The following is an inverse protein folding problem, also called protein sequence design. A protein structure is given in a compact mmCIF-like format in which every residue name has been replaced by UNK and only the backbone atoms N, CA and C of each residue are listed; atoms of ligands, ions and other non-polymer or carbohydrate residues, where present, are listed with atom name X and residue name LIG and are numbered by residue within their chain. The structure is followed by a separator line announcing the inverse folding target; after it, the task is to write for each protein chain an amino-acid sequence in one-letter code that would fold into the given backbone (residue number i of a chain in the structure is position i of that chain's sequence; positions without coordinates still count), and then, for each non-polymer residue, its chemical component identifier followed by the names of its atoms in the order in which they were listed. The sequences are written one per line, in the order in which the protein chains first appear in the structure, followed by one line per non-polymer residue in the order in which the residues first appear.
data_IF_920773068254
#
_entry.id   IF_920773068254
#
_cell.length_a   1.000
_cell.length_b   1.000
_cell.length_c   1.000
_cell.angle_alpha   90.00
_cell.angle_beta   90.00
_cell.angle_gamma   90.00
#
_symmetry.space_group_name_H-M   'P 1'
#
loop_
_entity.id
_entity.type
_entity.pdbx_description
1 polymer ?
#
# COMPACT_ATOMS: atom_id res chain seq x y z
N UNK A 1 -40.13 -10.85 107.69
CA UNK A 1 -40.55 -9.72 106.68
C UNK A 1 -40.64 -9.53 105.51
N UNK A 2 -41.96 -10.46 104.76
CA UNK A 2 -43.41 -9.78 103.97
C UNK A 2 -42.87 -8.61 103.23
N UNK A 3 -43.07 -9.54 102.03
CA UNK A 3 -43.71 -8.90 100.82
C UNK A 3 -43.32 -7.69 99.98
N UNK A 4 -43.93 -7.90 98.35
CA UNK A 4 -45.20 -8.43 97.50
C UNK A 4 -44.23 -8.42 96.41
N UNK A 5 -45.16 -9.61 95.92
CA UNK A 5 -45.20 -9.79 93.98
C UNK A 5 -45.87 -8.49 93.40
N UNK A 6 -45.87 -7.76 92.52
CA UNK A 6 -46.34 -8.61 91.10
C UNK A 6 -45.88 -8.76 89.81
N UNK A 7 -46.70 -9.73 88.92
CA UNK A 7 -46.23 -9.84 87.80
C UNK A 7 -47.47 -9.22 87.42
N UNK A 8 -47.37 -8.44 86.18
CA UNK A 8 -47.94 -8.72 84.81
C UNK A 8 -46.96 -8.47 83.54
N UNK A 9 -48.18 -8.58 82.04
CA UNK A 9 -47.87 -8.29 80.76
C UNK A 9 -46.66 -8.72 79.75
N UNK A 10 -46.74 -8.83 78.54
CA UNK A 10 -47.65 -9.08 77.64
C UNK A 10 -47.66 -9.85 76.36
N UNK A 11 -48.38 -10.52 75.88
CA UNK A 11 -48.17 -11.01 74.34
C UNK A 11 -47.67 -10.15 73.59
N UNK A 12 -46.46 -11.37 72.87
CA UNK A 12 -46.02 -11.01 71.49
C UNK A 12 -46.92 -10.47 70.23
N UNK A 13 -46.89 -9.85 69.66
CA UNK A 13 -46.58 -9.85 68.23
C UNK A 13 -45.84 -9.28 66.85
N UNK A 14 -45.98 -10.28 65.98
CA UNK A 14 -45.05 -10.33 65.01
C UNK A 14 -45.78 -9.05 64.17
N UNK A 15 -43.89 -8.23 63.93
CA UNK A 15 -44.56 -6.80 62.52
C UNK A 15 -43.07 -7.14 62.19
N UNK A 16 -42.49 -8.66 61.03
CA UNK A 16 -42.37 -7.75 59.70
C UNK A 16 -41.70 -5.84 59.35
N UNK A 17 -40.51 -6.45 58.35
CA UNK A 17 -39.65 -6.06 57.80
C UNK A 17 -39.33 -4.77 57.44
N UNK A 18 -38.30 -4.22 57.78
CA UNK A 18 -38.02 -3.12 57.39
C UNK A 18 -36.27 -3.60 56.71
N UNK A 19 -36.59 -3.51 55.41
CA UNK A 19 -35.04 -3.50 54.65
C UNK A 19 -34.65 -2.00 54.67
N UNK A 20 -33.19 -2.15 55.01
CA UNK A 20 -32.11 -1.53 55.00
C UNK A 20 -31.92 -0.88 53.84
N UNK A 21 -32.79 0.73 53.20
CA UNK A 21 -32.42 0.95 51.77
C UNK A 21 -31.23 1.49 51.77
N UNK A 22 -30.11 0.45 50.80
CA UNK A 22 -28.91 0.94 50.78
C UNK A 22 -29.02 2.28 49.71
N UNK A 23 -28.08 3.25 49.92
CA UNK A 23 -28.13 4.30 49.13
C UNK A 23 -27.64 3.88 47.86
N UNK A 24 -28.54 4.86 46.80
CA UNK A 24 -28.67 4.16 45.42
C UNK A 24 -27.51 4.48 45.02
N UNK A 25 -27.22 3.43 43.66
CA UNK A 25 -26.00 3.62 42.83
C UNK A 25 -25.59 4.86 42.16
N UNK A 26 -24.34 5.26 41.86
CA UNK A 26 -24.47 6.32 41.11
C UNK A 26 -24.96 6.18 39.34
N UNK A 27 -26.23 7.13 39.18
CA UNK A 27 -26.19 7.82 38.79
C UNK A 27 -25.35 7.27 36.50
N UNK A 28 -26.40 6.22 36.32
CA UNK A 28 -25.98 6.52 35.03
C UNK A 28 -27.02 7.81 34.26
N UNK A 29 -25.85 9.02 34.49
CA UNK A 29 -26.04 10.22 33.25
C UNK A 29 -26.51 9.96 31.75
N UNK A 30 -27.53 10.56 31.30
CA UNK A 30 -27.63 10.32 30.23
C UNK A 30 -26.18 10.60 29.43
N UNK A 31 -25.83 9.73 28.40
CA UNK A 31 -24.28 10.47 27.73
C UNK A 31 -25.03 11.22 26.43
N UNK A 32 -25.37 12.40 26.88
CA UNK A 32 -26.05 13.35 25.92
C UNK A 32 -24.73 13.84 25.28
N UNK A 33 -24.44 14.14 24.08
CA UNK A 33 -23.29 14.97 23.44
C UNK A 33 -23.12 16.26 23.94
N UNK A 34 -22.33 16.98 24.58
CA UNK A 34 -22.12 18.61 24.56
C UNK A 34 -21.59 19.25 23.34
N UNK A 35 -21.70 20.16 22.99
CA UNK A 35 -21.51 20.73 22.45
C UNK A 35 -20.22 20.93 21.35
N UNK A 36 -19.26 20.31 21.74
CA UNK A 36 -17.84 20.25 21.25
C UNK A 36 -17.88 18.56 20.60
N UNK A 37 -18.76 17.93 21.28
CA UNK A 37 -18.69 16.75 20.50
C UNK A 37 -19.95 16.66 19.22
N UNK A 38 -21.10 17.30 19.30
CA UNK A 38 -22.10 17.95 18.28
C UNK A 38 -20.77 18.78 16.81
N UNK A 39 -20.15 19.50 17.16
CA UNK A 39 -19.04 19.74 16.46
C UNK A 39 -18.24 18.76 15.24
N UNK A 40 -18.37 17.84 16.21
CA UNK A 40 -17.27 16.21 15.35
C UNK A 40 -18.29 15.73 14.52
N UNK A 41 -19.81 16.23 14.57
CA UNK A 41 -20.46 14.67 13.98
C UNK A 41 -20.56 14.91 12.36
N UNK A 42 -20.07 16.23 11.96
CA UNK A 42 -19.75 16.22 10.20
C UNK A 42 -18.55 16.34 9.88
N UNK A 43 -17.40 15.51 10.83
CA UNK A 43 -16.09 15.75 10.36
C UNK A 43 -15.64 15.23 8.83
N UNK A 44 -16.32 14.18 8.82
CA UNK A 44 -15.96 13.26 7.49
C UNK A 44 -15.90 14.19 6.06
N UNK A 45 -16.89 14.92 6.04
CA UNK A 45 -17.28 15.94 4.99
C UNK A 45 -16.29 17.46 5.14
N UNK A 46 -15.88 17.54 5.91
CA UNK A 46 -14.71 18.70 6.01
C UNK A 46 -13.06 18.30 5.05
N UNK A 47 -12.97 19.75 4.92
CA UNK A 47 -11.76 20.05 4.14
C UNK A 47 -10.22 19.36 5.12
N UNK A 48 -9.68 19.15 4.91
CA UNK A 48 -8.02 19.17 5.72
C UNK A 48 -8.15 20.04 6.64
N UNK A 49 -8.04 21.30 6.03
CA UNK A 49 -7.45 22.88 7.08
C UNK A 49 -8.60 22.93 7.95
N UNK A 50 -9.83 22.82 7.21
CA UNK A 50 -10.82 23.09 8.59
C UNK A 50 -11.32 21.67 9.71
N UNK A 51 -10.53 20.95 9.46
CA UNK A 51 -10.36 19.76 10.05
C UNK A 51 -9.56 20.17 11.23
N UNK A 52 -8.20 20.81 10.70
CA UNK A 52 -7.23 21.37 11.68
C UNK A 52 -7.85 22.65 12.69
N UNK A 53 -8.49 23.80 12.02
CA UNK A 53 -8.99 24.43 12.41
C UNK A 53 -10.16 24.00 14.04
N UNK A 54 -10.51 23.30 13.46
CA UNK A 54 -12.38 22.56 14.17
C UNK A 54 -10.89 22.04 15.35
N UNK A 55 -9.98 21.37 14.90
CA UNK A 55 -9.64 20.46 16.07
C UNK A 55 -8.72 21.37 17.05
N UNK A 56 -8.04 22.19 16.52
CA UNK A 56 -7.41 23.36 17.65
C UNK A 56 -8.16 24.36 18.18
N UNK A 57 -9.33 24.67 17.66
CA UNK A 57 -10.36 25.15 18.73
C UNK A 57 -10.94 24.08 19.86
N UNK A 58 -11.29 22.90 19.55
CA UNK A 58 -11.59 21.69 20.85
C UNK A 58 -10.46 21.71 21.32
N UNK A 59 -9.36 21.65 21.19
CA UNK A 59 -8.32 21.53 21.81
C UNK A 59 -8.23 22.66 23.37
N UNK A 60 -8.42 23.99 22.70
CA UNK A 60 -8.36 25.10 23.19
C UNK A 60 -9.28 25.01 24.35
N UNK A 61 -10.85 25.24 23.95
CA UNK A 61 -11.95 24.71 24.75
C UNK A 61 -11.23 23.65 25.74
N UNK A 62 -10.86 22.53 25.64
CA UNK A 62 -10.55 21.64 26.07
C UNK A 62 -9.54 21.65 27.59
N UNK A 63 -8.39 22.54 26.97
CA UNK A 63 -7.40 23.15 27.99
C UNK A 63 -8.16 24.39 28.97
N UNK A 64 -9.20 24.91 28.00
CA UNK A 64 -9.90 25.97 28.80
C UNK A 64 -10.41 25.43 30.23
N UNK A 65 -11.00 24.43 29.86
CA UNK A 65 -12.28 23.58 30.54
C UNK A 65 -11.23 23.11 31.86
N UNK A 66 -10.13 22.37 31.84
CA UNK A 66 -8.91 22.07 32.60
C UNK A 66 -8.72 23.00 33.16
N UNK A 67 -7.96 24.16 32.99
CA UNK A 67 -7.43 25.56 33.72
C UNK A 67 -8.54 25.97 34.56
N UNK A 68 -9.78 26.03 34.13
CA UNK A 68 -10.87 26.38 35.40
C UNK A 68 -11.40 25.63 35.88
N UNK A 69 -11.43 24.25 35.88
CA UNK A 69 -11.79 23.09 36.89
C UNK A 69 -10.65 22.87 37.94
N UNK A 70 -9.32 23.29 38.03
CA UNK A 70 -7.87 23.51 38.56
C UNK A 70 -8.05 25.04 39.40
N UNK A 71 -8.49 25.79 39.00
CA UNK A 71 -8.80 27.24 39.17
C UNK A 71 -10.09 26.89 40.52
N UNK A 72 -11.33 26.34 40.25
CA UNK A 72 -12.48 25.95 41.14
C UNK A 72 -12.00 24.53 42.12
N UNK A 73 -10.98 24.02 41.53
CA UNK A 73 -10.52 22.86 42.85
C UNK A 73 -9.65 23.98 44.06
N UNK A 74 -8.67 24.47 43.68
CA UNK A 74 -7.94 25.42 44.50
C UNK A 74 -8.73 25.64 45.50
N UNK A 75 -9.76 27.10 44.93
CA UNK A 75 -10.49 27.66 45.26
C UNK A 75 -11.66 27.01 46.46
N UNK A 76 -11.69 25.62 46.60
CA UNK A 76 -11.93 24.56 47.34
C UNK A 76 -13.55 24.27 47.06
N UNK A 77 -13.89 25.00 45.95
CA UNK A 77 -15.43 24.89 45.02
C UNK A 77 -15.64 23.43 44.28
N UNK A 78 -14.40 22.93 43.94
CA UNK A 78 -14.28 21.51 43.44
C UNK A 78 -13.80 20.67 44.58
N UNK A 79 -14.48 19.65 44.72
CA UNK A 79 -13.85 18.44 45.99
C UNK A 79 -13.24 17.44 44.64
N UNK A 80 -12.39 16.33 45.22
CA UNK A 80 -12.08 15.42 44.65
C UNK A 80 -12.84 14.11 44.09
N UNK A 81 -14.43 14.38 45.01
CA UNK A 81 -14.85 13.69 44.42
C UNK A 81 -16.28 14.42 43.00
N UNK A 82 -15.64 15.47 42.77
CA UNK A 82 -16.10 16.34 41.85
C UNK A 82 -15.48 15.87 40.21
N UNK A 83 -14.50 15.65 40.55
CA UNK A 83 -13.54 15.45 39.46
C UNK A 83 -12.83 14.36 39.25
N UNK A 84 -13.40 12.94 40.09
CA UNK A 84 -13.02 11.72 39.52
C UNK A 84 -13.19 11.37 37.88
N UNK A 85 -14.48 11.91 37.63
CA UNK A 85 -14.96 11.65 35.94
C UNK A 85 -13.84 11.97 35.02
N UNK A 86 -12.90 13.07 35.17
CA UNK A 86 -12.03 13.73 34.58
C UNK A 86 -10.52 12.47 34.25
N UNK A 87 -10.44 11.56 35.11
CA UNK A 87 -9.64 10.15 35.00
C UNK A 87 -10.15 9.28 34.22
N UNK A 88 -11.48 9.15 34.25
CA UNK A 88 -11.88 8.67 32.76
C UNK A 88 -11.60 9.04 31.39
N UNK A 89 -11.62 10.64 31.24
CA UNK A 89 -11.34 11.41 29.95
C UNK A 89 -10.61 11.30 29.80
N UNK A 90 -9.11 10.88 30.67
CA UNK A 90 -7.57 10.66 30.74
C UNK A 90 -7.24 9.60 30.13
N UNK A 91 -8.48 8.59 30.48
CA UNK A 91 -8.12 7.25 30.27
C UNK A 91 -8.22 6.39 28.88
N UNK A 92 -9.77 7.08 28.44
CA UNK A 92 -10.55 7.36 27.44
C UNK A 92 -9.30 7.21 25.95
N UNK A 93 -8.74 8.46 26.47
CA UNK A 93 -7.37 9.57 25.42
C UNK A 93 -6.60 8.39 24.90
N UNK A 94 -5.63 8.02 26.63
CA UNK A 94 -5.00 6.83 26.32
C UNK A 94 -4.95 5.57 25.91
N UNK A 95 -6.21 5.29 26.13
CA UNK A 95 -6.34 3.80 25.59
C UNK A 95 -6.82 3.98 24.33
N UNK A 96 -7.28 4.92 23.24
CA UNK A 96 -7.60 5.25 22.32
C UNK A 96 -6.29 5.75 21.54
N UNK A 97 -5.46 6.58 22.19
CA UNK A 97 -3.82 6.58 21.22
C UNK A 97 -3.54 5.27 21.07
N UNK A 98 -3.06 4.18 22.21
CA UNK A 98 -2.30 3.55 22.24
C UNK A 98 -3.27 2.42 21.17
N UNK A 99 -4.41 2.16 20.91
CA UNK A 99 -5.32 1.58 19.66
C UNK A 99 -4.93 2.05 18.53
N UNK A 100 -4.77 3.33 18.18
CA UNK A 100 -4.35 4.22 17.13
C UNK A 100 -3.24 4.03 16.47
N UNK A 101 -1.95 4.33 17.45
CA UNK A 101 -0.61 3.73 17.43
C UNK A 101 -0.42 1.96 17.04
N UNK A 102 -1.05 1.29 17.46
CA UNK A 102 -0.86 -0.30 17.47
C UNK A 102 -1.85 -0.56 15.86
N UNK A 103 -2.42 -0.10 15.42
CA UNK A 103 -3.39 -0.20 14.20
C UNK A 103 -2.35 0.44 12.95
N UNK A 104 -1.60 1.95 13.18
CA UNK A 104 -0.51 2.28 12.46
C UNK A 104 0.42 1.36 12.29
N UNK A 105 1.17 0.47 13.20
CA UNK A 105 2.16 0.07 13.52
C UNK A 105 2.02 -1.36 12.67
N UNK A 106 0.86 -1.51 13.00
CA UNK A 106 0.29 -2.97 12.01
C UNK A 106 0.24 -2.95 10.59
N UNK A 107 -0.25 -1.86 10.06
CA UNK A 107 -0.04 -1.13 8.61
C UNK A 107 1.30 -0.81 8.07
N UNK A 108 2.08 -0.48 8.83
CA UNK A 108 3.47 -0.10 8.47
C UNK A 108 3.94 -1.53 8.50
N UNK A 109 3.98 -2.04 9.64
CA UNK A 109 4.50 -3.71 9.27
C UNK A 109 3.87 -4.54 8.28
N UNK A 110 2.81 -4.00 7.83
CA UNK A 110 2.12 -4.69 6.34
C UNK A 110 3.03 -4.06 5.27
N UNK A 111 3.05 -3.32 5.10
CA UNK A 111 3.47 -2.32 3.83
C UNK A 111 4.97 -2.73 3.86
N UNK A 112 6.08 -2.71 4.94
CA UNK A 112 6.93 -3.37 4.74
C UNK A 112 7.68 -4.67 4.16
N UNK A 113 6.57 -5.91 5.09
CA UNK A 113 6.26 -6.97 4.27
C UNK A 113 6.04 -6.76 2.82
N UNK A 114 5.05 -6.38 2.41
CA UNK A 114 4.41 -5.97 0.88
C UNK A 114 6.12 -5.45 -0.37
N UNK A 115 6.75 -3.77 0.23
CA UNK A 115 7.85 -3.71 -0.10
C UNK A 115 8.74 -4.79 -0.34
N UNK A 116 9.11 -5.32 0.52
CA UNK A 116 10.42 -6.78 0.84
C UNK A 116 9.57 -7.81 -0.24
N UNK A 117 8.63 -7.74 -0.34
CA UNK A 117 8.41 -9.05 -0.99
C UNK A 117 8.34 -8.11 -2.82
N UNK A 118 7.69 -7.39 -2.91
CA UNK A 118 7.73 -6.86 -4.25
C UNK A 118 9.26 -5.91 -4.69
N UNK A 119 10.16 -6.10 -3.88
CA UNK A 119 11.63 -5.85 -4.10
C UNK A 119 11.95 -7.29 -4.66
N UNK A 120 11.75 -7.93 -3.40
CA UNK A 120 12.68 -9.65 -4.48
C UNK A 120 12.19 -10.04 -6.25
N UNK A 121 10.53 -10.12 -5.69
CA UNK A 121 10.21 -10.12 -7.39
C UNK A 121 10.98 -9.49 -8.45
N UNK A 122 10.79 -8.00 -8.31
CA UNK A 122 11.35 -7.41 -9.41
C UNK A 122 12.95 -7.76 -9.66
N UNK A 123 13.74 -8.27 -8.58
CA UNK A 123 15.45 -8.48 -8.41
C UNK A 123 14.82 -10.10 -9.10
N UNK A 124 14.14 -10.83 -9.34
CA UNK A 124 14.37 -12.27 -9.59
C UNK A 124 13.87 -11.91 -11.31
N UNK A 125 13.00 -10.72 -11.71
CA UNK A 125 12.64 -10.45 -13.00
C UNK A 125 13.49 -9.96 -13.40
N UNK A 126 14.38 -9.31 -12.98
CA UNK A 126 15.93 -8.21 -13.62
C UNK A 126 16.82 -9.32 -13.89
N UNK A 127 16.48 -10.42 -13.09
CA UNK A 127 17.80 -11.38 -13.00
C UNK A 127 17.83 -12.12 -13.88
N UNK A 128 16.14 -12.82 -14.60
CA UNK A 128 15.82 -13.54 -15.72
C UNK A 128 15.99 -12.46 -17.24
N UNK A 129 16.02 -11.29 -16.78
CA UNK A 129 16.35 -10.24 -18.52
C UNK A 129 17.54 -10.28 -18.34
N UNK A 130 18.30 -10.24 -17.72
CA UNK A 130 19.68 -9.92 -17.80
C UNK A 130 20.19 -11.58 -18.26
N UNK A 131 20.08 -12.57 -17.94
CA UNK A 131 20.46 -14.31 -18.57
C UNK A 131 19.62 -14.11 -20.00
N UNK A 132 18.38 -13.86 -20.36
CA UNK A 132 17.93 -13.52 -21.67
C UNK A 132 18.66 -12.61 -22.87
N UNK A 133 19.27 -11.62 -22.07
CA UNK A 133 20.14 -10.36 -22.98
C UNK A 133 21.46 -11.16 -23.33
N UNK A 134 21.62 -11.71 -22.08
CA UNK A 134 23.07 -12.36 -22.69
C UNK A 134 23.14 -13.21 -23.40
N UNK A 135 21.76 -14.48 -23.19
CA UNK A 135 22.09 -15.46 -24.20
C UNK A 135 21.81 -14.86 -25.62
N UNK A 136 20.87 -14.23 -25.84
CA UNK A 136 20.73 -13.47 -27.15
C UNK A 136 21.50 -12.49 -27.85
N UNK A 137 22.65 -12.01 -26.69
CA UNK A 137 24.02 -11.26 -27.02
C UNK A 137 24.81 -12.28 -27.62
N UNK A 138 24.88 -13.85 -26.93
CA UNK A 138 25.57 -14.88 -27.69
C UNK A 138 25.36 -14.97 -29.19
N UNK A 139 24.09 -15.32 -29.21
CA UNK A 139 23.35 -16.04 -30.38
C UNK A 139 23.80 -14.69 -31.51
N UNK A 140 23.38 -13.62 -31.06
CA UNK A 140 23.75 -12.38 -32.35
C UNK A 140 25.57 -12.68 -32.68
N UNK A 141 26.26 -12.86 -31.91
CA UNK A 141 27.65 -13.11 -31.82
C UNK A 141 28.02 -14.19 -33.23
N UNK A 142 27.54 -15.00 -32.46
CA UNK A 142 27.56 -16.71 -33.52
C UNK A 142 27.04 -16.58 -34.73
N UNK A 143 25.69 -15.83 -34.71
CA UNK A 143 24.77 -15.40 -36.00
C UNK A 143 25.79 -14.19 -37.21
N UNK A 144 26.65 -13.33 -36.13
CA UNK A 144 27.64 -12.58 -37.20
C UNK A 144 28.58 -12.84 -37.29
N UNK A 145 29.05 -14.22 -36.97
CA UNK A 145 30.71 -14.37 -37.32
C UNK A 145 30.15 -15.11 -38.20
N UNK A 146 29.09 -16.14 -38.22
CA UNK A 146 28.53 -17.14 -39.83
C UNK A 146 28.12 -16.26 -40.44
N UNK A 147 27.68 -15.04 -40.45
CA UNK A 147 27.36 -14.47 -41.65
C UNK A 147 28.85 -14.03 -42.42
N UNK A 148 29.87 -13.44 -40.97
CA UNK A 148 31.23 -12.98 -41.93
C UNK A 148 31.61 -14.08 -42.76
N UNK A 149 31.72 -15.11 -42.28
CA UNK A 149 32.31 -16.46 -43.17
C UNK A 149 31.52 -17.25 -44.10
N UNK A 150 30.05 -16.99 -44.37
CA UNK A 150 29.62 -17.13 -45.49
C UNK A 150 29.74 -15.89 -46.81
N UNK A 151 30.02 -14.84 -46.35
CA UNK A 151 30.53 -13.44 -47.21
C UNK A 151 31.70 -13.88 -47.63
N UNK A 152 32.68 -14.01 -46.72
CA UNK A 152 33.78 -14.59 -47.27
C UNK A 152 34.17 -15.60 -48.65
N UNK A 153 33.61 -16.69 -47.75
CA UNK A 153 33.26 -17.76 -49.61
C UNK A 153 32.27 -17.50 -50.04
N UNK A 154 31.26 -16.71 -50.74
CA UNK A 154 30.72 -16.13 -51.28
C UNK A 154 31.81 -15.09 -52.47
N UNK A 155 32.64 -13.98 -51.69
CA UNK A 155 33.57 -13.39 -51.79
C UNK A 155 34.80 -14.48 -52.74
N UNK A 156 35.05 -15.29 -52.57
CA UNK A 156 35.88 -16.36 -53.07
C UNK A 156 35.77 -16.86 -53.54
N UNK A 157 34.69 -17.58 -54.22
CA UNK A 157 33.69 -18.33 -55.52
C UNK A 157 33.32 -17.43 -56.34
N UNK A 158 33.29 -16.01 -55.93
CA UNK A 158 32.74 -15.02 -57.07
C UNK A 158 34.39 -14.87 -57.67
N UNK A 159 35.77 -14.57 -57.11
CA UNK A 159 36.69 -14.51 -57.32
C UNK A 159 37.02 -16.01 -58.47
N UNK A 160 36.65 -17.15 -57.81
CA UNK A 160 37.18 -17.88 -58.37
C UNK A 160 36.45 -17.97 -59.86
N UNK A 161 34.98 -18.02 -60.18
CA UNK A 161 34.24 -17.89 -61.69
C UNK A 161 34.66 -16.38 -62.28
N UNK A 162 35.11 -15.53 -61.50
CA UNK A 162 35.61 -14.81 -62.55
C UNK A 162 36.97 -15.08 -62.97
N UNK A 163 38.15 -15.74 -62.59
CA UNK A 163 39.50 -16.33 -63.03
C UNK A 163 38.86 -17.45 -64.11
N UNK A 164 38.09 -18.18 -63.93
CA UNK A 164 37.83 -19.04 -64.49
C UNK A 164 36.75 -18.36 -65.98
N UNK A 165 36.12 -17.23 -65.68
CA UNK A 165 35.52 -17.31 -67.39
C UNK A 165 36.89 -15.96 -67.68
N UNK A 166 37.83 -15.24 -67.32
CA UNK A 166 38.46 -14.93 -67.81
C UNK A 166 39.87 -15.82 -68.42
N UNK A 167 40.05 -16.73 -68.18
CA UNK A 167 40.64 -18.15 -68.89
C UNK A 167 40.03 -18.51 -70.20
N UNK A 168 38.50 -18.97 -70.07
CA UNK A 168 37.25 -19.19 -70.72
C UNK A 168 37.63 -17.82 -71.99
N UNK A 169 37.60 -17.05 -71.60
CA UNK A 169 37.67 -16.04 -73.05
C UNK A 169 39.10 -15.79 -73.80
N UNK A 170 39.98 -16.02 -73.00
CA UNK A 170 40.94 -16.16 -73.65
C UNK A 170 41.99 -17.53 -74.66
N UNK A 171 41.15 -18.54 -74.37
CA UNK A 171 41.27 -19.89 -75.27
C UNK A 171 39.99 -19.90 -76.22
N UNK A 172 38.93 -19.01 -76.59
CA UNK A 172 38.41 -18.35 -77.57
C UNK A 172 38.55 -18.34 -79.04
N UNK A 173 39.22 -18.34 -80.14
CA UNK A 173 39.74 -17.82 -81.06
C UNK A 173 38.99 -16.83 -81.16
N UNK A 174 39.93 -15.56 -82.07
CA UNK A 174 39.33 -14.78 -82.48
C UNK A 174 38.69 -15.02 -84.05
N UNK A 175 37.70 -15.72 -84.15
CA UNK A 175 36.87 -16.06 -85.88
C UNK A 175 35.79 -16.12 -85.09
N UNK A 176 34.62 -15.83 -84.75
CA UNK A 176 33.33 -15.66 -84.89
C UNK A 176 32.78 -14.45 -84.58
N UNK A 177 32.24 -13.95 -85.72
CA UNK A 177 31.46 -13.12 -86.25
C UNK A 177 29.87 -13.01 -85.36
N UNK A 178 29.30 -12.13 -85.07
CA UNK A 178 27.97 -11.59 -84.77
C UNK A 178 26.82 -12.33 -84.16
N UNK A 179 26.58 -11.72 -83.18
CA UNK A 179 25.73 -11.70 -82.91
C UNK A 179 25.00 -11.00 -80.92
N UNK A 180 24.70 -9.58 -81.34
CA UNK A 180 24.14 -8.98 -80.95
C UNK A 180 22.86 -9.11 -80.09
N UNK A 181 22.91 -9.55 -78.75
CA UNK A 181 21.76 -9.15 -77.73
C UNK A 181 21.98 -8.82 -76.82
N UNK A 182 21.54 -7.44 -76.59
CA UNK A 182 21.32 -6.81 -74.91
C UNK A 182 20.27 -7.72 -73.97
N UNK A 183 20.60 -7.56 -72.92
CA UNK A 183 19.71 -8.57 -71.43
C UNK A 183 20.62 -8.14 -70.24
N UNK A 184 20.22 -6.65 -70.21
CA UNK A 184 20.29 -6.51 -68.66
C UNK A 184 18.84 -6.92 -68.55
N UNK A 185 18.86 -7.84 -67.17
CA UNK A 185 17.85 -8.20 -66.78
C UNK A 185 18.21 -7.90 -65.18
N UNK A 186 17.58 -6.80 -64.35
CA UNK A 186 17.32 -6.07 -63.53
C UNK A 186 16.62 -7.28 -62.44
N UNK A 187 17.45 -8.33 -61.64
CA UNK A 187 16.23 -9.06 -60.66
C UNK A 187 15.93 -8.05 -60.03
N UNK A 188 14.62 -7.55 -59.91
CA UNK A 188 14.13 -7.09 -58.42
C UNK A 188 13.75 -8.07 -57.20
N UNK A 189 14.23 -8.19 -57.02
CA UNK A 189 14.13 -9.04 -55.55
C UNK A 189 13.52 -7.72 -54.72
N UNK A 190 11.93 -7.87 -55.12
CA UNK A 190 10.89 -7.45 -53.77
C UNK A 190 10.96 -8.77 -53.19
N UNK A 191 11.27 -8.43 -51.66
CA UNK A 191 10.92 -8.89 -50.26
C UNK A 191 9.56 -8.79 -50.07
N UNK A 192 8.68 -9.55 -50.04
CA UNK A 192 7.59 -9.68 -49.08
C UNK A 192 7.77 -9.21 -47.57
N UNK A 193 7.51 -8.35 -47.30
CA UNK A 193 6.98 -7.78 -45.90
C UNK A 193 6.42 -8.50 -45.16
N UNK A 194 6.42 -9.56 -44.69
CA UNK A 194 5.37 -10.51 -44.09
C UNK A 194 5.20 -9.65 -42.84
N UNK A 195 4.04 -9.01 -43.00
CA UNK A 195 3.36 -8.02 -41.68
C UNK A 195 3.11 -9.07 -40.28
N UNK A 196 3.82 -8.92 -39.41
CA UNK A 196 3.49 -10.19 -38.51
C UNK A 196 2.27 -8.78 -37.31
N UNK A 197 1.14 -9.10 -37.80
CA UNK A 197 0.16 -8.90 -36.75
C UNK A 197 0.50 -8.62 -35.67
N UNK A 198 0.19 -7.29 -35.00
CA UNK A 198 0.29 -7.09 -33.38
C UNK A 198 -0.40 -8.14 -32.68
N UNK A 199 0.33 -8.81 -32.05
CA UNK A 199 -0.36 -9.80 -30.92
C UNK A 199 -0.74 -8.76 -29.73
N UNK A 200 -1.84 -7.97 -29.54
CA UNK A 200 -2.54 -6.96 -28.45
C UNK A 200 -2.65 -8.54 -27.39
N UNK A 201 -1.24 -8.57 -26.51
CA UNK A 201 -1.77 -9.09 -25.04
C UNK A 201 -2.21 -7.86 -24.38
N UNK A 202 -3.38 -7.93 -24.49
CA UNK A 202 -4.25 -7.16 -23.12
C UNK A 202 -4.27 -8.45 -21.66
N UNK A 203 -3.40 -8.38 -20.41
CA UNK A 203 -3.53 -8.85 -19.74
C UNK A 203 -3.03 -7.64 -18.90
#
# INVERSE_FOLDING_TARGET
MSSERPTTSSEKPTASSTTAMAPDHPSQQPNTPGSCALRLENLEQQTSTTKGELMVSVAADICATFISIAKYSEKGTLQAQHTGVIDNVIQTIRDTDVKQRHLLDRQVRRLRKEKKWIRKKYSRLAGQADALGRAYQTEMRKLSTSLREARGEVARLQSERDMLRACLKKNVPEDASNGNVDGEEDIDGEYETVESEDGSLEV
#
